data_IF_494637707174
#
_entry.id   IF_494637707174
#
_cell.length_a   1.000
_cell.length_b   1.000
_cell.length_c   1.000
_cell.angle_alpha   90.00
_cell.angle_beta   90.00
_cell.angle_gamma   90.00
#
_symmetry.space_group_name_H-M   'P 1'
#
loop_
_entity.id
_entity.type
_entity.pdbx_description
1 polymer ?
#
# COMPACT_ATOMS: atom_id res chain seq x y z
N UNK A 1 19.89 3.23 -23.01
CA UNK A 1 20.38 2.58 -21.55
C UNK A 1 19.65 3.66 -20.89
N UNK A 2 18.86 3.32 -19.92
CA UNK A 2 18.37 4.03 -18.94
C UNK A 2 19.50 3.55 -17.47
N UNK A 3 20.30 4.28 -16.68
CA UNK A 3 21.22 4.60 -16.25
C UNK A 3 20.56 3.61 -14.97
N UNK A 4 21.29 2.69 -14.10
CA UNK A 4 21.32 1.83 -12.51
C UNK A 4 20.32 2.75 -11.44
N UNK A 5 20.81 4.35 -11.70
CA UNK A 5 20.61 4.96 -11.01
C UNK A 5 18.45 5.75 -10.97
N UNK A 6 18.15 5.88 -12.52
CA UNK A 6 16.85 5.97 -12.67
C UNK A 6 15.87 4.80 -12.65
N UNK A 7 16.19 3.46 -12.74
CA UNK A 7 16.07 1.97 -11.97
C UNK A 7 15.55 2.20 -10.48
N UNK A 8 16.58 2.42 -9.78
CA UNK A 8 17.02 2.75 -7.97
C UNK A 8 15.57 4.44 -8.04
N UNK A 9 15.69 5.11 -8.92
CA UNK A 9 14.78 6.29 -8.66
C UNK A 9 13.20 5.69 -8.91
N UNK A 10 12.69 5.15 -9.48
CA UNK A 10 11.70 4.48 -10.30
C UNK A 10 10.94 3.46 -8.95
N UNK A 11 12.22 3.11 -8.48
CA UNK A 11 11.41 1.97 -7.49
C UNK A 11 11.38 2.67 -6.41
N UNK A 12 11.73 3.39 -6.19
CA UNK A 12 11.73 4.07 -4.91
C UNK A 12 10.51 5.44 -4.71
N UNK A 13 10.05 5.65 -6.18
CA UNK A 13 8.77 6.41 -6.32
C UNK A 13 7.74 6.03 -6.09
N UNK A 14 7.97 3.96 -6.72
CA UNK A 14 6.91 3.47 -6.80
C UNK A 14 6.90 3.19 -5.22
N UNK A 15 7.55 2.79 -4.33
CA UNK A 15 7.37 1.82 -3.08
C UNK A 15 6.80 3.38 -1.75
N UNK A 16 7.28 4.48 -2.20
CA UNK A 16 6.35 6.09 -1.81
C UNK A 16 5.06 5.77 -2.39
N UNK A 17 4.46 5.85 -3.51
CA UNK A 17 3.46 6.20 -3.85
C UNK A 17 2.58 4.58 -3.17
N UNK A 18 3.15 3.36 -3.42
CA UNK A 18 2.23 2.13 -2.53
C UNK A 18 1.94 2.58 -0.73
N UNK A 19 2.71 3.45 -0.11
CA UNK A 19 2.56 3.83 1.23
C UNK A 19 1.93 4.76 1.14
N UNK A 20 1.75 5.81 0.64
CA UNK A 20 0.49 6.56 0.71
C UNK A 20 -0.87 6.11 0.18
N UNK A 21 -1.08 5.12 -0.74
CA UNK A 21 -2.42 4.56 -1.39
C UNK A 21 -2.29 3.77 0.25
N UNK A 22 -1.76 3.21 0.72
CA UNK A 22 -1.95 2.23 1.70
C UNK A 22 -2.25 3.14 2.92
N UNK A 23 -1.95 4.28 3.38
CA UNK A 23 -2.50 5.05 4.42
C UNK A 23 -3.54 5.93 3.92
N UNK A 24 -4.09 6.05 2.84
CA UNK A 24 -5.41 5.96 2.25
C UNK A 24 -6.38 5.62 2.31
N UNK A 25 -6.42 4.23 1.40
CA UNK A 25 -6.55 2.50 2.24
C UNK A 25 -6.78 2.38 3.84
N UNK A 26 -5.77 2.52 4.58
CA UNK A 26 -6.12 2.42 6.05
C UNK A 26 -6.87 3.62 6.98
N UNK A 27 -6.80 5.00 6.79
CA UNK A 27 -7.99 5.76 6.92
C UNK A 27 -8.84 5.80 6.84
N UNK A 28 -9.36 5.25 5.12
CA UNK A 28 -10.60 4.41 5.22
C UNK A 28 -11.33 3.81 5.79
N UNK A 29 -10.34 2.89 6.12
CA UNK A 29 -10.77 1.38 7.04
C UNK A 29 -11.17 2.08 8.01
N UNK A 30 -10.10 2.74 8.97
CA UNK A 30 -10.40 3.20 10.00
C UNK A 30 -12.08 3.93 10.31
N UNK A 31 -12.48 4.83 9.25
CA UNK A 31 -13.72 5.66 9.66
C UNK A 31 -14.51 4.63 9.04
N UNK A 32 -14.76 3.62 8.60
CA UNK A 32 -15.63 2.81 8.07
C UNK A 32 -15.58 1.64 10.03
N UNK A 33 -14.51 1.38 10.06
CA UNK A 33 -14.70 0.63 11.50
C UNK A 33 -15.29 1.05 12.67
N UNK A 34 -15.34 2.50 12.47
CA UNK A 34 -15.96 3.70 13.21
C UNK A 34 -17.57 3.43 13.27
N UNK A 35 -17.87 3.75 12.03
CA UNK A 35 -18.99 3.82 11.69
C UNK A 35 -20.14 2.25 11.95
N UNK A 36 -19.46 1.67 11.47
CA UNK A 36 -20.24 0.30 11.04
C UNK A 36 -19.61 -1.17 11.17
N UNK A 37 -18.84 -1.41 12.29
CA UNK A 37 -18.16 -2.57 12.77
C UNK A 37 -17.83 -4.09 12.50
N UNK A 38 -19.51 -4.29 11.83
CA UNK A 38 -19.78 -5.38 11.04
C UNK A 38 -20.20 -5.82 9.65
N UNK A 39 -19.34 -5.38 8.91
CA UNK A 39 -19.94 -4.97 7.44
C UNK A 39 -19.16 -6.05 6.09
N UNK A 40 -19.78 -6.99 5.56
CA UNK A 40 -18.53 -7.40 4.87
C UNK A 40 -17.60 -6.38 3.73
N UNK A 41 -17.90 -5.37 3.86
CA UNK A 41 -17.22 -4.30 3.34
C UNK A 41 -15.72 -3.86 4.21
N UNK A 42 -16.18 -4.19 5.42
CA UNK A 42 -14.85 -4.28 6.16
C UNK A 42 -13.86 -5.36 6.03
N UNK A 43 -13.93 -6.38 5.56
CA UNK A 43 -12.85 -7.74 5.65
C UNK A 43 -12.84 -7.08 3.96
N UNK A 44 -13.74 -7.12 2.78
CA UNK A 44 -12.71 -6.45 1.97
C UNK A 44 -11.64 -5.69 1.87
N UNK A 45 -11.72 -4.20 2.88
CA UNK A 45 -11.23 -3.17 2.92
C UNK A 45 -9.66 -4.00 3.57
N UNK A 46 -10.00 -4.89 4.86
CA UNK A 46 -8.72 -5.34 5.42
C UNK A 46 -8.08 -6.36 4.20
N UNK A 47 -8.86 -7.26 3.04
CA UNK A 47 -8.14 -7.83 2.15
C UNK A 47 -7.32 -6.87 1.12
N UNK A 48 -7.93 -5.39 0.81
CA UNK A 48 -6.65 -4.95 -0.03
C UNK A 48 -5.99 -3.97 0.71
N UNK A 49 -5.79 -3.84 2.09
CA UNK A 49 -4.49 -3.21 3.23
C UNK A 49 -3.89 -4.89 3.17
N UNK A 50 -4.22 -5.78 3.20
CA UNK A 50 -3.46 -6.78 3.33
C UNK A 50 -2.45 -6.89 1.88
N UNK A 51 -3.41 -6.99 0.81
CA UNK A 51 -2.45 -7.18 -0.50
C UNK A 51 -1.15 -5.80 -0.77
N UNK A 52 -1.92 -4.55 -0.65
CA UNK A 52 -0.79 -3.62 -0.64
C UNK A 52 0.01 -3.56 0.27
N UNK A 53 -0.13 -4.45 1.47
CA UNK A 53 1.06 -4.13 2.65
C UNK A 53 2.39 -5.22 1.55
N UNK A 54 1.85 -6.24 1.01
CA UNK A 54 2.16 -7.11 -0.04
C UNK A 54 3.36 -6.68 -0.64
N UNK A 55 2.40 -5.91 -1.61
CA UNK A 55 3.16 -4.76 -2.49
C UNK A 55 3.93 -4.03 -1.86
N UNK A 56 3.66 -3.33 -0.81
CA UNK A 56 5.11 -2.86 -0.51
C UNK A 56 6.14 -3.04 0.42
N UNK A 57 5.95 -4.57 1.07
CA UNK A 57 7.44 -5.61 1.19
C UNK A 57 8.12 -5.81 0.24
N UNK A 58 7.19 -6.48 -1.11
CA UNK A 58 7.95 -6.53 -2.25
C UNK A 58 8.69 -5.61 -2.83
N UNK A 59 7.88 -4.21 -3.03
CA UNK A 59 8.89 -2.87 -3.50
C UNK A 59 9.83 -2.73 -2.53
N UNK A 60 9.72 -3.28 -1.31
CA UNK A 60 10.94 -2.54 -0.13
C UNK A 60 11.99 -3.68 -0.30
N UNK A 61 11.91 -5.05 -0.57
CA UNK A 61 12.87 -6.44 -0.53
C UNK A 61 13.69 -5.78 -2.41
N UNK A 62 12.86 -4.88 -2.93
CA UNK A 62 13.78 -4.87 -4.29
C UNK A 62 14.55 -3.27 -4.12
N UNK A 63 14.61 -2.74 -2.94
CA UNK A 63 15.22 -1.32 -2.76
C UNK A 63 16.43 -1.65 -1.71
N UNK A 64 15.86 -2.62 -0.77
CA UNK A 64 16.77 -2.75 0.63
C UNK A 64 17.57 -4.20 0.33
#
# INVERSE_FOLDING_TARGET
>A
MLTQTQYDKKDVDNYENLQKEYKELFGDYEKMKSDDSKSELLDEQIKKLTEKNKEIQEASSKLF
#
